data_IF_626085940732
#
_entry.id   IF_626085940732
#
_cell.length_a   1.000
_cell.length_b   1.000
_cell.length_c   1.000
_cell.angle_alpha   90.00
_cell.angle_beta   90.00
_cell.angle_gamma   90.00
#
_symmetry.space_group_name_H-M   'P 1'
#
loop_
_entity.id
_entity.type
_entity.pdbx_description
1 polymer ?
#
# COMPACT_ATOMS: atom_id res chain seq x y z
N UNK A 1 1.18 -21.18 43.30
CA UNK A 1 0.44 -20.51 42.18
C UNK A 1 1.72 -19.70 41.67
N UNK A 2 2.95 -19.08 42.19
CA UNK A 2 3.75 -18.18 42.06
C UNK A 2 5.10 -19.49 41.29
N UNK A 3 5.64 -20.46 41.95
CA UNK A 3 6.52 -21.42 41.44
C UNK A 3 6.12 -22.02 39.83
N UNK A 4 4.67 -22.45 39.86
CA UNK A 4 4.24 -22.68 38.32
C UNK A 4 4.29 -21.78 36.95
N UNK A 5 4.00 -20.53 37.65
CA UNK A 5 4.48 -19.65 36.72
C UNK A 5 6.29 -18.84 36.28
N UNK A 6 6.96 -19.38 37.61
CA UNK A 6 8.36 -19.41 37.39
C UNK A 6 8.52 -20.67 36.06
N UNK A 7 7.87 -21.61 36.27
CA UNK A 7 8.75 -22.68 35.75
C UNK A 7 8.23 -22.47 33.85
N UNK A 8 7.03 -21.81 33.79
CA UNK A 8 6.24 -21.50 32.59
C UNK A 8 7.15 -20.16 31.97
N UNK A 9 8.27 -20.00 32.23
CA UNK A 9 9.07 -18.92 31.79
C UNK A 9 10.53 -19.27 31.77
N UNK A 10 10.71 -20.49 31.73
CA UNK A 10 12.29 -21.35 31.59
C UNK A 10 12.43 -21.98 30.46
N UNK A 11 13.01 -21.29 29.55
CA UNK A 11 13.19 -22.45 28.70
C UNK A 11 14.74 -22.62 28.28
N UNK A 12 15.11 -24.17 27.76
CA UNK A 12 16.53 -24.62 27.77
C UNK A 12 16.68 -24.67 26.58
N UNK A 13 18.23 -24.01 26.43
CA UNK A 13 18.62 -23.87 25.16
C UNK A 13 19.33 -24.95 24.86
N UNK A 14 19.65 -25.09 23.05
CA UNK A 14 20.79 -26.35 22.50
C UNK A 14 21.91 -26.26 23.39
N UNK A 15 22.53 -25.72 24.23
CA UNK A 15 23.36 -25.54 24.83
C UNK A 15 23.22 -26.53 25.91
N UNK A 16 22.71 -26.52 26.86
CA UNK A 16 21.88 -27.19 27.75
C UNK A 16 21.86 -28.74 27.18
N UNK A 17 21.13 -28.97 26.59
CA UNK A 17 21.59 -30.30 25.88
C UNK A 17 22.57 -30.38 25.57
N UNK A 18 23.28 -30.02 24.42
CA UNK A 18 24.85 -29.97 24.32
C UNK A 18 25.70 -30.10 25.62
N UNK A 19 25.51 -30.03 26.67
CA UNK A 19 26.49 -29.80 28.25
C UNK A 19 26.08 -31.26 28.90
N UNK A 20 25.00 -31.33 28.35
CA UNK A 20 24.33 -32.67 29.09
C UNK A 20 24.91 -34.13 28.10
N UNK A 21 25.05 -34.07 27.22
CA UNK A 21 25.31 -34.80 26.60
C UNK A 21 26.94 -35.31 26.42
N UNK A 22 27.54 -33.96 26.57
CA UNK A 22 28.98 -34.02 26.98
C UNK A 22 29.34 -34.74 28.24
N UNK A 23 28.32 -34.42 29.22
CA UNK A 23 28.39 -34.98 30.27
C UNK A 23 28.17 -36.27 30.44
N UNK A 24 27.05 -37.36 29.88
CA UNK A 24 26.60 -38.59 29.81
C UNK A 24 27.84 -38.93 28.67
N UNK A 25 28.63 -38.40 27.92
CA UNK A 25 29.51 -39.13 27.44
C UNK A 25 31.30 -39.29 28.27
N UNK A 26 30.99 -38.16 29.01
CA UNK A 26 31.96 -37.89 30.09
C UNK A 26 32.25 -39.39 31.10
N UNK A 27 30.56 -39.87 31.83
CA UNK A 27 30.35 -40.22 32.84
C UNK A 27 30.16 -42.00 31.75
N UNK A 28 29.99 -42.31 30.81
CA UNK A 28 30.25 -42.91 29.79
C UNK A 28 31.86 -43.99 29.67
N UNK A 29 32.67 -42.79 29.74
CA UNK A 29 34.31 -43.08 29.57
C UNK A 29 34.75 -43.12 30.80
N UNK A 30 34.05 -42.69 31.80
CA UNK A 30 34.53 -42.88 32.94
C UNK A 30 33.89 -44.51 33.86
N UNK A 31 32.68 -44.98 33.20
CA UNK A 31 32.66 -46.32 33.62
C UNK A 31 33.59 -47.14 32.64
N UNK A 32 34.85 -46.78 31.81
CA UNK A 32 35.72 -47.54 30.93
C UNK A 32 37.15 -47.35 31.92
N UNK A 33 37.49 -46.54 32.37
CA UNK A 33 38.62 -45.56 33.06
C UNK A 33 38.31 -44.94 33.83
N UNK A 34 38.93 -45.16 35.41
CA UNK A 34 38.64 -44.88 36.59
C UNK A 34 38.99 -43.38 36.63
N UNK A 35 40.00 -42.67 36.26
CA UNK A 35 40.32 -41.64 36.41
C UNK A 35 39.51 -40.37 35.58
N UNK A 36 38.83 -40.75 34.79
CA UNK A 36 37.67 -40.02 33.82
C UNK A 36 36.57 -40.36 34.72
N UNK A 37 36.13 -41.22 35.66
CA UNK A 37 34.80 -40.84 36.32
C UNK A 37 35.04 -39.61 37.81
N UNK A 38 36.76 -39.50 37.76
CA UNK A 38 36.63 -38.35 38.81
C UNK A 38 36.35 -37.04 38.11
N UNK A 39 36.90 -36.83 37.17
CA UNK A 39 36.75 -35.95 36.09
C UNK A 39 34.87 -35.31 35.84
N UNK A 40 34.39 -36.40 35.16
CA UNK A 40 32.95 -36.63 34.87
C UNK A 40 32.19 -36.01 36.41
N UNK A 41 32.52 -36.43 37.52
CA UNK A 41 31.76 -36.07 38.63
C UNK A 41 32.33 -34.27 38.86
N UNK A 42 33.43 -33.91 38.34
CA UNK A 42 34.19 -32.41 38.91
C UNK A 42 33.18 -31.53 37.74
N UNK A 43 32.93 -32.23 36.31
CA UNK A 43 32.37 -31.56 35.31
C UNK A 43 30.58 -31.20 36.05
N UNK A 44 30.25 -32.32 36.44
CA UNK A 44 28.37 -32.54 36.86
C UNK A 44 28.38 -31.36 38.30
N UNK A 45 29.11 -31.28 38.92
CA UNK A 45 29.48 -30.32 39.93
C UNK A 45 29.60 -28.87 39.99
N UNK A 46 30.44 -28.24 38.68
CA UNK A 46 30.64 -27.28 37.83
C UNK A 46 29.45 -27.38 37.02
N UNK A 47 28.74 -28.05 35.81
CA UNK A 47 27.61 -27.55 35.56
C UNK A 47 26.30 -27.39 36.52
N UNK A 48 26.43 -27.75 37.52
CA UNK A 48 24.91 -27.94 38.32
C UNK A 48 25.09 -26.36 38.73
N UNK A 49 27.01 -26.09 39.72
CA UNK A 49 26.62 -24.48 39.80
C UNK A 49 26.34 -23.26 38.86
N UNK A 50 27.00 -23.61 37.89
CA UNK A 50 26.91 -22.69 36.90
C UNK A 50 25.29 -22.70 36.29
N UNK A 51 24.09 -23.62 36.40
CA UNK A 51 23.41 -23.54 36.09
C UNK A 51 22.32 -23.08 37.70
N UNK A 52 22.35 -22.88 38.27
CA UNK A 52 22.23 -22.70 39.84
C UNK A 52 22.51 -20.96 39.51
N UNK A 53 23.65 -20.50 39.15
CA UNK A 53 24.10 -18.92 39.23
C UNK A 53 23.44 -18.20 37.98
N UNK A 54 23.36 -19.40 36.48
CA UNK A 54 22.23 -18.91 35.77
C UNK A 54 20.67 -18.51 36.33
N UNK A 55 20.02 -19.34 36.54
CA UNK A 55 19.03 -19.17 37.17
C UNK A 55 18.41 -17.91 38.53
N UNK A 56 19.34 -18.10 39.48
CA UNK A 56 19.23 -17.08 40.50
C UNK A 56 19.41 -15.56 39.90
N UNK A 57 20.63 -15.71 38.53
CA UNK A 57 21.19 -14.04 38.15
C UNK A 57 19.26 -13.85 37.38
N UNK A 58 19.26 -14.81 36.46
CA UNK A 58 17.66 -15.08 35.83
C UNK A 58 16.50 -14.26 36.24
N UNK A 59 16.08 -15.01 37.78
CA UNK A 59 15.01 -15.24 38.22
C UNK A 59 14.95 -14.10 39.00
N UNK A 60 16.18 -13.61 40.33
CA UNK A 60 16.24 -12.34 40.95
C UNK A 60 15.49 -10.93 40.34
N UNK A 61 15.60 -10.58 39.22
CA UNK A 61 15.11 -9.58 38.65
C UNK A 61 13.74 -9.59 38.20
N UNK A 62 12.55 -9.32 38.46
CA UNK A 62 11.58 -9.74 38.42
C UNK A 62 10.96 -9.10 36.91
N UNK A 63 11.08 -7.23 36.98
CA UNK A 63 10.93 -6.05 35.98
C UNK A 63 12.19 -5.69 35.38
N UNK A 64 13.24 -7.25 34.59
CA UNK A 64 14.84 -6.72 34.44
C UNK A 64 14.74 -6.25 32.61
N UNK A 65 13.17 -6.99 31.78
CA UNK A 65 13.25 -6.22 30.55
C UNK A 65 12.01 -5.75 30.31
N UNK A 66 11.88 -4.51 30.13
CA UNK A 66 10.79 -4.41 29.32
C UNK A 66 10.76 -4.20 28.00
N UNK A 67 9.52 -4.68 26.87
CA UNK A 67 9.63 -4.52 25.48
C UNK A 67 8.44 -3.54 25.34
N UNK A 68 8.39 -2.50 24.24
CA UNK A 68 7.74 -1.90 23.84
C UNK A 68 7.67 -1.49 22.62
N UNK A 69 6.63 -2.13 21.56
CA UNK A 69 6.38 -2.01 19.92
C UNK A 69 5.83 -1.04 19.96
N UNK A 70 6.28 -0.60 18.56
CA UNK A 70 5.57 1.23 18.34
C UNK A 70 4.82 0.97 16.83
N UNK A 71 3.98 0.52 16.93
CA UNK A 71 3.21 0.72 15.14
C UNK A 71 2.84 2.54 14.64
N UNK A 72 2.71 2.01 13.76
CA UNK A 72 2.20 3.53 13.10
C UNK A 72 0.79 3.15 13.35
N UNK A 73 -0.14 4.46 13.57
CA UNK A 73 -1.63 4.47 13.35
C UNK A 73 -2.66 3.85 12.36
N UNK A 74 -1.78 3.92 11.22
CA UNK A 74 -1.96 3.58 9.66
C UNK A 74 -0.90 2.79 9.02
N UNK A 75 -1.21 2.02 8.89
CA UNK A 75 -0.45 0.73 7.90
C UNK A 75 -0.51 0.89 6.37
N UNK A 76 0.28 1.10 5.49
CA UNK A 76 0.07 1.54 3.91
C UNK A 76 0.09 -0.02 2.92
N UNK A 77 -0.97 -0.12 2.43
CA UNK A 77 -1.30 -1.74 1.96
C UNK A 77 0.21 -1.49 0.33
N UNK A 78 0.81 -2.53 0.33
CA UNK A 78 1.25 -3.01 -0.88
C UNK A 78 3.00 -2.46 -0.30
N UNK A 79 3.08 -1.53 0.35
CA UNK A 79 4.50 -0.55 0.76
C UNK A 79 5.09 -1.36 2.19
N UNK A 80 6.50 -1.14 2.13
CA UNK A 80 7.14 -1.67 3.45
C UNK A 80 6.76 -0.24 4.47
N UNK A 81 6.09 -0.88 5.96
CA UNK A 81 5.75 -0.32 7.01
C UNK A 81 6.94 -0.43 7.79
N UNK A 82 7.84 0.65 8.72
CA UNK A 82 8.44 0.31 9.42
C UNK A 82 7.57 0.27 10.97
N UNK A 83 7.88 -0.90 11.43
CA UNK A 83 8.17 -0.73 12.76
C UNK A 83 9.46 -0.97 13.74
N UNK A 84 9.53 -0.63 15.45
CA UNK A 84 10.16 -0.84 15.69
C UNK A 84 10.18 -1.25 17.52
N UNK A 85 10.73 -2.14 17.71
CA UNK A 85 10.55 -2.32 19.24
C UNK A 85 11.43 -1.55 20.46
N UNK A 86 11.37 -0.50 21.36
CA UNK A 86 11.89 -0.39 22.22
C UNK A 86 12.03 -1.26 23.72
N UNK A 87 13.32 -2.07 23.34
CA UNK A 87 13.95 -2.56 24.45
C UNK A 87 14.42 -1.60 25.82
N UNK A 88 14.04 -2.24 27.04
CA UNK A 88 14.95 -1.63 27.99
C UNK A 88 14.98 -2.31 29.11
N UNK A 89 16.35 -2.30 29.64
CA UNK A 89 16.91 -3.32 30.59
C UNK A 89 16.99 -2.95 31.63
N UNK A 90 16.63 -3.59 32.70
CA UNK A 90 17.16 -3.13 34.37
C UNK A 90 17.90 -3.83 34.92
N UNK A 91 19.40 -4.93 34.20
CA UNK A 91 19.64 -5.77 34.48
C UNK A 91 21.15 -5.32 34.87
N UNK A 92 21.69 -5.89 35.76
CA UNK A 92 22.88 -5.05 36.73
C UNK A 92 24.00 -6.36 35.84
N UNK A 93 24.20 -6.59 34.49
CA UNK A 93 24.47 -7.63 33.76
C UNK A 93 24.26 -7.49 32.66
N UNK A 94 25.61 -8.00 31.46
CA UNK A 94 25.58 -8.21 30.14
C UNK A 94 24.41 -9.19 30.00
N UNK A 95 23.09 -9.06 29.07
CA UNK A 95 22.79 -9.94 28.65
C UNK A 95 23.04 -11.11 27.30
N UNK A 96 22.27 -11.56 26.42
CA UNK A 96 21.96 -11.35 25.34
C UNK A 96 20.19 -12.01 25.10
N UNK A 97 19.54 -11.46 24.49
CA UNK A 97 18.21 -11.72 24.01
C UNK A 97 17.92 -12.22 22.59
N UNK A 98 16.51 -12.74 22.80
CA UNK A 98 16.16 -13.46 21.26
C UNK A 98 14.51 -12.80 21.35
N UNK A 99 14.36 -12.12 20.32
CA UNK A 99 12.97 -11.44 20.46
C UNK A 99 12.03 -11.72 19.50
N UNK A 100 10.68 -11.60 19.81
CA UNK A 100 9.69 -12.64 18.99
C UNK A 100 8.67 -11.53 18.75
N UNK A 101 8.47 -10.97 17.97
CA UNK A 101 6.98 -10.70 18.25
C UNK A 101 5.95 -10.92 17.59
N UNK A 102 4.96 -11.14 17.99
CA UNK A 102 3.71 -12.10 17.53
C UNK A 102 2.38 -11.70 16.09
N UNK A 103 3.04 -11.18 15.36
CA UNK A 103 2.48 -10.46 14.27
C UNK A 103 1.06 -11.05 13.82
N UNK A 104 0.26 -10.15 13.12
CA UNK A 104 -0.83 -10.39 12.96
C UNK A 104 -1.20 -11.50 11.80
N UNK A 105 -2.17 -12.54 11.71
CA UNK A 105 -2.53 -13.48 11.46
C UNK A 105 -2.02 -13.44 9.44
N UNK A 106 -2.30 -12.28 9.39
CA UNK A 106 -2.34 -12.03 7.60
C UNK A 106 -1.01 -12.25 7.19
N UNK A 107 0.17 -11.55 7.90
CA UNK A 107 1.42 -11.70 7.74
C UNK A 107 2.15 -13.29 7.41
N UNK A 108 1.15 -14.69 8.09
CA UNK A 108 1.59 -16.06 8.13
C UNK A 108 3.37 -15.91 8.45
N UNK A 109 3.92 -15.22 8.93
CA UNK A 109 5.48 -15.06 9.17
C UNK A 109 5.31 -15.49 11.12
N UNK A 110 6.53 -16.86 10.77
CA UNK A 110 6.38 -17.32 11.79
C UNK A 110 7.71 -17.28 12.41
N UNK A 111 9.18 -16.84 11.38
CA UNK A 111 10.28 -17.33 12.01
C UNK A 111 11.11 -15.77 11.71
N UNK A 112 10.56 -14.68 12.04
CA UNK A 112 11.15 -13.57 12.35
C UNK A 112 11.33 -13.85 13.92
N UNK A 113 12.77 -13.88 14.12
CA UNK A 113 13.51 -14.06 15.39
C UNK A 113 14.60 -12.65 15.57
N UNK A 114 14.79 -11.70 16.42
CA UNK A 114 15.33 -11.22 16.56
C UNK A 114 17.07 -11.29 17.50
N UNK A 115 17.76 -11.75 17.18
CA UNK A 115 19.19 -11.50 18.47
C UNK A 115 19.94 -10.89 18.10
N UNK A 116 20.25 -10.09 20.12
CA UNK A 116 21.15 -9.36 20.15
C UNK A 116 21.58 -9.46 21.45
N UNK A 117 22.40 -8.39 22.19
CA UNK A 117 22.93 -8.22 23.53
C UNK A 117 22.65 -6.91 23.60
N UNK A 118 22.65 -7.01 25.15
CA UNK A 118 22.21 -5.71 25.96
C UNK A 118 23.33 -5.57 26.52
N UNK A 119 23.80 -4.50 27.46
CA UNK A 119 24.67 -4.17 28.25
C UNK A 119 23.92 -3.94 29.56
N UNK A 120 24.66 -3.67 30.76
CA UNK A 120 24.23 -3.16 31.99
C UNK A 120 23.07 -2.09 31.63
N UNK A 121 21.95 -2.26 32.37
CA UNK A 121 21.02 -0.82 32.08
C UNK A 121 20.85 0.21 30.98
N UNK A 122 21.49 -1.09 29.73
CA UNK A 122 20.87 -0.53 27.80
C UNK A 122 19.59 -0.74 27.87
N UNK A 123 19.16 0.51 26.96
CA UNK A 123 18.09 0.73 26.02
C UNK A 123 18.62 0.33 24.54
N UNK A 124 18.14 -0.28 24.00
CA UNK A 124 18.43 -0.80 22.55
C UNK A 124 16.72 -0.83 22.25
N UNK A 125 16.78 -0.21 20.55
CA UNK A 125 15.88 -0.36 19.70
C UNK A 125 15.86 -1.88 18.75
N UNK A 126 15.37 -2.44 18.33
CA UNK A 126 14.78 -2.65 16.89
C UNK A 126 14.12 -3.04 15.82
N UNK A 127 14.28 -2.37 14.92
CA UNK A 127 13.67 -1.77 13.42
C UNK A 127 13.70 -2.94 12.52
N UNK A 128 12.22 -3.46 12.05
CA UNK A 128 12.08 -3.97 11.19
C UNK A 128 11.43 -3.79 10.03
N UNK A 129 10.50 -3.95 8.86
CA UNK A 129 9.39 -3.82 8.04
C UNK A 129 8.79 -4.60 7.93
N UNK A 130 7.67 -4.55 7.47
CA UNK A 130 6.35 -5.67 7.07
C UNK A 130 5.32 -5.07 6.03
N UNK A 131 5.10 -5.65 5.04
CA UNK A 131 4.29 -5.26 3.82
C UNK A 131 3.25 -6.26 3.94
N UNK A 132 1.94 -5.16 4.38
CA UNK A 132 0.45 -5.62 4.77
C UNK A 132 0.19 -5.87 3.25
N UNK A 133 -0.34 -7.13 2.71
CA UNK A 133 -1.12 -7.41 1.36
C UNK A 133 -2.28 -7.47 1.34
N UNK A 134 -3.31 -7.30 2.42
CA UNK A 134 -4.61 -7.26 2.53
C UNK A 134 -4.91 -6.22 3.24
N UNK A 135 -5.73 -5.40 2.69
CA UNK A 135 -6.81 -4.08 3.87
C UNK A 135 -7.40 -4.93 5.04
N UNK A 136 -7.50 -3.91 5.83
CA UNK A 136 -8.36 -4.47 6.83
C UNK A 136 -7.54 -3.88 8.34
N UNK A 137 -8.35 -4.84 9.02
CA UNK A 137 -7.90 -4.44 10.59
C UNK A 137 -6.36 -5.61 11.01
N UNK A 138 -5.63 -4.94 11.44
CA UNK A 138 -4.33 -5.93 12.01
C UNK A 138 -4.09 -6.34 13.13
N UNK A 139 -4.70 -7.15 13.85
CA UNK A 139 -4.31 -7.45 15.82
C UNK A 139 -2.81 -7.96 15.72
N UNK A 140 -1.96 -7.21 16.57
CA UNK A 140 -0.64 -7.54 16.87
C UNK A 140 -0.66 -8.01 18.20
N UNK A 141 -0.20 -9.02 17.93
CA UNK A 141 -0.05 -10.08 20.08
C UNK A 141 1.08 -9.43 20.91
N UNK A 142 1.24 -10.40 21.76
CA UNK A 142 2.39 -9.96 22.61
C UNK A 142 3.70 -9.52 21.96
N UNK A 143 4.72 -8.63 22.89
CA UNK A 143 6.18 -9.20 22.48
C UNK A 143 6.77 -10.01 23.66
N UNK A 144 7.89 -10.84 22.56
CA UNK A 144 7.91 -12.20 23.55
C UNK A 144 9.60 -12.18 23.79
N UNK A 145 10.23 -11.94 24.53
CA UNK A 145 11.75 -11.48 24.91
C UNK A 145 12.53 -12.55 25.14
N UNK A 146 13.30 -13.93 25.22
CA UNK A 146 13.82 -14.72 25.10
C UNK A 146 15.24 -14.11 25.87
N UNK A 147 15.25 -13.94 27.56
CA UNK A 147 17.20 -13.08 28.20
C UNK A 147 17.84 -14.54 28.70
N UNK A 148 19.46 -14.33 28.08
CA UNK A 148 19.89 -15.29 28.54
C UNK A 148 21.27 -14.87 29.20
N UNK A 149 21.70 -15.13 29.67
CA UNK A 149 23.30 -14.89 30.71
C UNK A 149 24.61 -15.45 29.07
N UNK A 150 25.72 -14.80 30.09
CA UNK A 150 27.16 -15.79 29.08
C UNK A 150 26.79 -17.30 28.87
N UNK A 151 26.63 -18.27 29.75
CA UNK A 151 26.72 -19.47 29.78
C UNK A 151 25.36 -20.15 28.95
N UNK A 152 24.33 -19.04 28.44
CA UNK A 152 23.49 -19.77 27.10
C UNK A 152 22.54 -21.00 27.60
N UNK A 153 22.45 -21.78 28.60
CA UNK A 153 22.13 -22.87 29.08
C UNK A 153 20.63 -22.79 28.92
N UNK A 154 20.19 -21.59 30.39
CA UNK A 154 19.14 -21.10 30.36
C UNK A 154 18.60 -20.12 30.00
N UNK A 155 17.12 -19.80 29.35
CA UNK A 155 16.79 -19.05 28.95
C UNK A 155 15.27 -18.31 29.42
N UNK A 156 14.95 -16.87 30.32
CA UNK A 156 13.92 -16.54 30.90
C UNK A 156 13.28 -16.01 29.80
N UNK A 157 12.08 -15.98 29.17
CA UNK A 157 11.03 -15.55 28.66
C UNK A 157 10.21 -14.42 29.66
N UNK A 158 10.33 -12.97 29.15
CA UNK A 158 9.98 -11.91 29.49
C UNK A 158 8.39 -11.65 28.54
N UNK A 159 7.32 -11.30 28.93
CA UNK A 159 6.15 -11.15 28.15
C UNK A 159 5.79 -9.82 28.63
N UNK A 160 5.72 -8.58 27.33
CA UNK A 160 5.31 -7.62 27.48
C UNK A 160 3.86 -7.20 26.63
N UNK A 161 2.94 -7.15 27.74
CA UNK A 161 1.86 -6.87 26.81
C UNK A 161 1.51 -5.69 26.05
N UNK A 162 1.77 -6.06 24.16
CA UNK A 162 1.81 -4.66 23.91
C UNK A 162 0.46 -4.57 22.98
N UNK A 163 -0.67 -6.02 23.42
CA UNK A 163 -1.32 -6.03 21.98
C UNK A 163 -1.88 -4.90 21.45
N UNK A 164 -2.08 -4.34 20.25
CA UNK A 164 -2.56 -2.91 19.41
C UNK A 164 -2.88 -3.64 18.22
N UNK A 165 -4.18 -3.50 18.17
CA UNK A 165 -5.01 -3.58 17.01
C UNK A 165 -4.53 -2.11 15.81
N UNK A 166 -4.46 -1.85 14.40
CA UNK A 166 -4.00 -0.94 13.57
C UNK A 166 -4.59 -1.26 12.55
N UNK A 167 -5.49 -0.03 11.66
CA UNK A 167 -5.73 -0.51 10.32
C UNK A 167 -4.61 -0.30 9.23
N UNK A 168 -4.84 -0.73 8.06
CA UNK A 168 -4.08 -1.15 6.75
C UNK A 168 -4.78 -0.54 5.80
N UNK A 169 -4.68 1.07 5.39
CA UNK A 169 -5.19 2.01 4.70
C UNK A 169 -4.85 1.53 3.16
N UNK A 170 -5.32 1.63 2.15
CA UNK A 170 -4.55 2.19 0.80
C UNK A 170 -3.23 2.88 1.03
N UNK A 171 -2.84 2.70 0.22
CA UNK A 171 -0.80 3.30 0.07
C UNK A 171 -0.78 4.92 0.70
N UNK A 172 -0.74 5.17 1.57
CA UNK A 172 -0.43 6.90 2.05
C UNK A 172 1.11 6.95 1.52
N UNK A 173 2.04 6.13 1.86
CA UNK A 173 3.68 6.66 1.43
C UNK A 173 3.41 6.66 -0.70
N UNK A 174 2.58 5.86 -1.29
CA UNK A 174 2.40 6.30 -2.55
C UNK A 174 2.08 7.72 -2.66
N UNK A 175 0.96 7.89 -2.23
CA UNK A 175 0.34 9.11 -2.17
C UNK A 175 1.46 10.71 -1.75
N UNK A 176 1.97 10.84 -0.41
CA UNK A 176 3.07 11.59 -0.48
C UNK A 176 4.43 11.36 -1.04
N UNK A 177 4.52 10.43 -1.92
CA UNK A 177 5.75 10.18 -2.46
C UNK A 177 5.44 10.57 -3.53
N UNK A 178 4.19 10.74 -4.65
CA UNK A 178 3.88 10.67 -5.63
C UNK A 178 3.27 12.54 -6.02
N UNK A 179 2.88 12.68 -4.90
CA UNK A 179 2.47 14.53 -4.66
C UNK A 179 3.87 15.25 -4.49
N UNK A 180 4.47 14.78 -3.90
CA UNK A 180 6.21 15.52 -4.00
C UNK A 180 6.48 15.72 -5.82
N UNK A 181 6.39 14.63 -6.21
CA UNK A 181 6.66 14.68 -7.84
C UNK A 181 6.29 14.90 -8.19
N UNK A 182 4.39 15.21 -8.51
CA UNK A 182 3.91 16.22 -9.13
C UNK A 182 3.70 17.45 -8.89
N UNK A 183 4.40 17.97 -7.85
CA UNK A 183 4.62 19.03 -7.31
C UNK A 183 6.19 19.96 -8.09
N UNK A 184 6.62 18.95 -7.78
CA UNK A 184 8.55 19.07 -8.02
C UNK A 184 8.68 19.10 -10.05
N UNK A 185 7.69 19.15 -10.66
CA UNK A 185 7.85 19.94 -11.88
C UNK A 185 8.50 19.52 -13.30
N UNK A 186 7.91 18.07 -13.40
CA UNK A 186 8.10 17.75 -14.84
C UNK A 186 7.50 18.60 -15.78
N UNK A 187 7.14 19.49 -15.63
CA UNK A 187 6.14 20.34 -16.63
C UNK A 187 7.35 21.95 -17.08
N UNK A 188 8.50 21.60 -16.55
CA UNK A 188 9.49 22.62 -17.26
C UNK A 188 10.25 21.83 -18.13
N UNK A 189 10.48 20.52 -18.14
CA UNK A 189 11.52 19.71 -18.95
C UNK A 189 11.01 18.93 -20.16
N UNK A 190 9.68 19.58 -21.02
CA UNK A 190 9.17 19.54 -22.09
C UNK A 190 8.94 20.33 -23.59
N UNK A 191 9.26 21.89 -23.02
CA UNK A 191 9.26 22.81 -24.12
C UNK A 191 7.84 22.98 -24.76
N UNK A 192 6.73 22.78 -23.59
CA UNK A 192 5.30 22.53 -24.37
C UNK A 192 4.69 23.95 -24.33
N UNK A 193 5.03 24.90 -25.01
CA UNK A 193 4.59 26.09 -25.41
C UNK A 193 2.77 26.03 -24.83
N UNK A 194 2.73 26.81 -23.80
CA UNK A 194 0.65 26.81 -23.63
C UNK A 194 0.08 27.43 -25.03
N UNK A 195 -0.46 26.95 -25.85
CA UNK A 195 -1.06 27.13 -26.72
C UNK A 195 -2.41 27.31 -26.13
N UNK A 196 -2.37 29.18 -25.66
CA UNK A 196 -3.65 29.96 -25.79
C UNK A 196 -4.95 29.61 -26.65
N UNK A 197 -5.78 28.83 -26.55
CA UNK A 197 -7.23 28.23 -27.17
C UNK A 197 -8.15 29.59 -26.92
N UNK A 198 -8.27 29.71 -27.72
CA UNK A 198 -9.60 31.10 -28.32
C UNK A 198 -10.91 29.76 -27.67
N UNK A 199 -11.48 29.66 -26.74
CA UNK A 199 -12.94 28.62 -26.45
C UNK A 199 -13.20 29.08 -24.99
N UNK A 200 -14.81 29.26 -25.49
CA UNK A 200 -15.46 29.97 -24.34
C UNK A 200 -15.83 29.73 -22.73
N UNK A 201 -15.14 28.76 -22.16
CA UNK A 201 -14.77 28.61 -20.80
C UNK A 201 -14.25 29.51 -19.89
N UNK A 202 -14.52 30.58 -20.39
CA UNK A 202 -14.10 31.73 -19.15
C UNK A 202 -14.77 31.80 -17.90
N UNK A 203 -14.11 31.60 -17.19
CA UNK A 203 -14.26 32.19 -15.31
C UNK A 203 -14.15 33.63 -14.93
N UNK A 204 -14.83 34.17 -14.13
CA UNK A 204 -14.71 35.75 -14.17
C UNK A 204 -13.63 35.30 -12.57
N UNK A 205 -12.36 35.92 -13.32
CA UNK A 205 -11.45 36.36 -12.54
C UNK A 205 -11.27 37.65 -11.42
N UNK A 206 -11.41 38.70 -12.17
CA UNK A 206 -11.35 40.04 -11.45
C UNK A 206 -11.89 41.23 -12.63
N UNK A 207 -12.64 42.27 -11.96
CA UNK A 207 -12.96 43.59 -12.63
C UNK A 207 -11.65 44.38 -12.55
N UNK A 208 -11.35 45.08 -13.68
CA UNK A 208 -10.02 45.79 -14.29
C UNK A 208 -10.30 46.89 -15.01
N UNK A 209 -9.13 47.88 -15.14
CA UNK A 209 -9.86 49.20 -15.69
C UNK A 209 -9.49 48.74 -17.35
N UNK A 210 -9.96 49.36 -17.94
CA UNK A 210 -10.39 49.13 -19.73
C UNK A 210 -9.03 49.80 -20.09
N UNK A 211 -8.02 48.88 -20.92
CA UNK A 211 -6.86 48.81 -21.66
C UNK A 211 -7.34 49.04 -23.43
N UNK A 212 -7.15 50.35 -24.38
CA UNK A 212 -6.89 49.77 -25.74
C UNK A 212 -6.35 48.65 -26.12
N UNK A 213 -7.29 47.88 -26.83
CA UNK A 213 -7.11 46.51 -27.23
C UNK A 213 -8.19 45.59 -26.67
N UNK A 214 -8.93 45.97 -25.32
CA UNK A 214 -9.80 44.89 -25.00
C UNK A 214 -11.21 44.99 -25.59
N UNK A 215 -11.87 43.47 -25.37
CA UNK A 215 -13.25 43.54 -26.36
C UNK A 215 -14.09 44.47 -25.29
N UNK A 216 -15.08 45.44 -25.64
CA UNK A 216 -15.77 46.16 -26.00
C UNK A 216 -16.93 45.02 -25.10
N UNK A 217 -17.24 43.99 -25.55
CA UNK A 217 -18.41 43.22 -24.89
C UNK A 217 -18.03 43.15 -23.50
N UNK A 218 -16.49 43.11 -22.92
CA UNK A 218 -16.68 42.56 -22.06
C UNK A 218 -17.01 43.47 -20.89
N UNK A 219 -17.18 45.10 -21.42
CA UNK A 219 -17.26 46.23 -20.14
C UNK A 219 -18.30 45.53 -19.17
N UNK A 220 -18.15 45.90 -17.86
CA UNK A 220 -18.95 46.19 -16.47
C UNK A 220 -19.39 47.28 -16.29
N UNK A 221 -20.91 47.61 -17.10
CA UNK A 221 -21.60 49.19 -17.09
C UNK A 221 -21.60 49.08 -15.69
N UNK A 222 -21.90 48.45 -14.69
CA UNK A 222 -22.17 48.32 -13.23
C UNK A 222 -20.85 49.14 -12.73
N UNK A 223 -19.95 48.59 -12.86
CA UNK A 223 -18.72 49.06 -12.29
C UNK A 223 -18.42 50.37 -12.64
N UNK A 224 -18.05 50.13 -14.14
CA UNK A 224 -18.47 51.86 -14.53
C UNK A 224 -18.87 52.41 -13.90
N UNK A 225 -20.18 52.16 -13.74
CA UNK A 225 -20.99 53.40 -13.53
C UNK A 225 -20.94 54.07 -11.69
N UNK A 226 -19.99 53.42 -10.81
CA UNK A 226 -19.57 53.09 -9.52
C UNK A 226 -17.94 53.60 -9.50
N UNK A 227 -17.40 53.66 -10.22
CA UNK A 227 -15.66 54.39 -9.87
C UNK A 227 -15.60 55.20 -11.17
N UNK A 228 -16.62 55.63 -12.17
CA UNK A 228 -16.52 56.90 -13.44
C UNK A 228 -15.16 56.44 -14.19
N UNK A 229 -14.79 55.17 -14.37
CA UNK A 229 -13.99 54.75 -14.95
C UNK A 229 -14.13 53.56 -15.88
N UNK A 230 -14.03 53.32 -17.03
CA UNK A 230 -13.92 52.34 -18.13
C UNK A 230 -13.77 51.07 -17.32
N UNK A 231 -14.82 49.98 -16.83
CA UNK A 231 -14.54 48.91 -15.85
C UNK A 231 -14.41 47.48 -17.23
N UNK A 232 -13.89 46.62 -16.55
CA UNK A 232 -14.01 45.08 -17.88
C UNK A 232 -13.87 44.10 -16.93
N UNK A 233 -14.70 43.11 -17.34
CA UNK A 233 -14.29 41.98 -16.66
C UNK A 233 -13.41 41.12 -17.48
N UNK A 234 -12.79 40.88 -16.39
CA UNK A 234 -11.12 39.88 -17.06
C UNK A 234 -11.89 38.49 -16.68
N UNK A 235 -12.26 37.86 -17.64
CA UNK A 235 -12.26 35.97 -17.86
C UNK A 235 -11.11 35.43 -18.36
N UNK A 236 -10.37 34.48 -16.51
CA UNK A 236 -9.72 33.56 -16.71
C UNK A 236 -10.18 32.07 -17.32
N UNK A 237 -9.29 31.17 -18.19
CA UNK A 237 -9.58 29.80 -18.65
C UNK A 237 -10.29 29.33 -17.24
N UNK A 238 -11.08 28.35 -17.01
CA UNK A 238 -11.73 27.72 -16.32
C UNK A 238 -10.04 26.66 -15.78
N UNK A 239 -9.66 26.60 -14.84
CA UNK A 239 -8.54 25.77 -14.73
C UNK A 239 -8.88 24.53 -14.02
N UNK A 240 -10.06 24.30 -13.16
CA UNK A 240 -10.48 23.25 -12.13
C UNK A 240 -11.85 22.48 -12.77
N UNK A 241 -11.41 21.11 -12.82
CA UNK A 241 -12.03 20.37 -13.68
C UNK A 241 -12.28 19.05 -12.81
N UNK A 242 -13.67 18.37 -12.67
CA UNK A 242 -14.51 16.88 -12.06
C UNK A 242 -13.13 16.10 -12.78
N UNK A 243 -12.87 16.09 -11.72
CA UNK A 243 -12.03 14.60 -11.97
C UNK A 243 -12.53 13.17 -11.63
N UNK A 244 -12.68 12.28 -11.76
CA UNK A 244 -13.55 11.10 -11.31
C UNK A 244 -12.59 10.20 -11.55
N UNK A 245 -12.10 8.89 -10.89
CA UNK A 245 -11.86 7.56 -10.61
C UNK A 245 -13.15 6.82 -10.53
N UNK A 246 -13.52 6.31 -11.01
CA UNK A 246 -14.65 4.99 -11.55
C UNK A 246 -13.83 3.62 -11.16
N UNK A 247 -13.76 2.83 -10.04
CA UNK A 247 -13.47 1.72 -10.00
C UNK A 247 -14.44 0.03 -9.70
N UNK A 248 -13.99 -0.59 -10.52
CA UNK A 248 -15.14 -2.09 -11.13
C UNK A 248 -14.52 -2.78 -9.87
N UNK A 249 -15.37 -3.28 -8.80
CA UNK A 249 -15.42 -4.11 -7.73
C UNK A 249 -15.68 -5.97 -8.08
N UNK A 250 -15.88 -5.82 -9.33
CA UNK A 250 -16.24 -7.72 -10.08
C UNK A 250 -15.47 -8.19 -9.95
N UNK A 251 -15.95 -9.71 -10.33
CA UNK A 251 -14.54 -10.74 -10.06
C UNK A 251 -13.31 -10.71 -10.92
N UNK A 252 -13.56 -9.60 -11.99
CA UNK A 252 -12.31 -9.94 -12.98
C UNK A 252 -11.04 -8.81 -12.31
N UNK A 253 -11.44 -8.18 -11.00
CA UNK A 253 -10.53 -7.16 -10.55
C UNK A 253 -9.55 -8.09 -9.35
N UNK A 254 -10.41 -8.88 -9.08
CA UNK A 254 -9.67 -9.87 -7.96
C UNK A 254 -8.57 -10.84 -8.05
N UNK A 255 -7.76 -10.65 -9.39
CA UNK A 255 -7.18 -11.25 -10.04
C UNK A 255 -5.83 -10.94 -9.77
N UNK A 256 -5.21 -11.75 -8.78
CA UNK A 256 -3.87 -11.73 -7.81
C UNK A 256 -2.82 -11.28 -8.68
N UNK A 257 -1.84 -10.37 -8.17
CA UNK A 257 -0.69 -9.63 -9.15
C UNK A 257 0.19 -9.57 -7.78
N UNK A 258 1.62 -10.41 -7.63
CA UNK A 258 2.54 -10.01 -6.80
C UNK A 258 2.28 -9.59 -5.27
N UNK A 259 1.10 -10.90 -4.54
CA UNK A 259 0.66 -10.55 -3.58
C UNK A 259 -0.72 -10.00 -3.02
N UNK A 260 -1.12 -9.15 -4.11
CA UNK A 260 -2.06 -7.28 -4.12
C UNK A 260 -3.02 -8.28 -5.11
N UNK A 261 -4.29 -7.51 -5.17
CA UNK A 261 -5.29 -7.94 -6.22
C UNK A 261 -5.25 -6.62 -6.81
N UNK A 262 -5.67 -6.95 -8.56
CA UNK A 262 -5.98 -5.92 -9.34
C UNK A 262 -6.93 -4.80 -8.54
N UNK A 263 -7.84 -4.98 -7.56
CA UNK A 263 -8.66 -4.22 -7.21
C UNK A 263 -7.55 -3.23 -6.09
N UNK A 264 -6.40 -3.99 -5.69
CA UNK A 264 -5.86 -3.02 -4.51
C UNK A 264 -4.57 -1.85 -5.03
N UNK A 265 -4.17 -2.50 -6.73
CA UNK A 265 -3.74 -1.49 -7.40
C UNK A 265 -4.42 -0.07 -7.78
N UNK A 266 -5.72 -0.48 -8.43
CA UNK A 266 -6.75 0.03 -8.62
C UNK A 266 -6.88 1.36 -7.74
N UNK A 267 -7.00 0.59 -6.48
CA UNK A 267 -7.53 1.50 -5.13
C UNK A 267 -6.19 2.71 -4.60
N UNK A 268 -5.27 1.54 -4.93
CA UNK A 268 -3.90 2.86 -4.50
C UNK A 268 -3.60 3.88 -5.72
N UNK A 269 -3.47 3.50 -6.93
CA UNK A 269 -3.60 4.24 -7.78
C UNK A 269 -4.52 5.34 -8.34
N UNK A 270 -5.83 5.23 -7.90
CA UNK A 270 -7.04 5.86 -7.62
C UNK A 270 -6.66 7.42 -6.76
N UNK A 271 -5.97 6.65 -5.66
CA UNK A 271 -6.09 7.64 -4.73
C UNK A 271 -5.04 8.69 -4.80
N UNK A 272 -3.84 8.39 -5.01
CA UNK A 272 -2.53 9.29 -5.66
C UNK A 272 -3.31 10.14 -6.84
N UNK A 273 -3.88 9.43 -7.68
CA UNK A 273 -4.12 10.44 -9.39
C UNK A 273 -5.37 11.26 -8.73
N UNK A 274 -6.06 10.86 -7.66
CA UNK A 274 -7.30 11.76 -7.25
C UNK A 274 -6.56 13.00 -6.46
N UNK A 275 -5.57 12.43 -5.32
CA UNK A 275 -4.51 13.46 -4.80
C UNK A 275 -3.84 14.68 -5.49
N UNK A 276 -3.13 13.94 -6.68
CA UNK A 276 -2.51 14.64 -7.55
C UNK A 276 -4.16 15.26 -8.48
N UNK A 277 -4.75 15.37 -8.65
CA UNK A 277 -5.97 16.10 -9.34
C UNK A 277 -6.07 17.07 -8.18
N UNK A 278 -6.25 17.11 -6.92
CA UNK A 278 -6.85 17.98 -5.90
C UNK A 278 -5.01 19.27 -5.41
N UNK A 279 -4.16 18.50 -5.72
CA UNK A 279 -3.10 19.27 -5.74
C UNK A 279 -2.65 19.99 -6.72
N UNK A 280 -3.65 20.16 -7.91
CA UNK A 280 -3.55 20.64 -9.20
C UNK A 280 -5.19 21.87 -9.10
N UNK A 281 -5.56 21.90 -8.18
CA UNK A 281 -6.92 22.51 -7.81
C UNK A 281 -7.77 22.40 -8.81
N UNK A 282 -8.25 20.68 -9.48
CA UNK A 282 -9.63 20.14 -9.47
C UNK A 282 -10.36 19.33 -8.34
N UNK A 283 -11.50 18.81 -8.96
CA UNK A 283 -12.32 18.74 -8.45
C UNK A 283 -12.17 17.07 -8.43
N UNK A 284 -11.61 16.24 -6.96
CA UNK A 284 -11.73 15.23 -7.17
C UNK A 284 -12.80 14.07 -6.58
N UNK A 285 -13.35 13.04 -7.79
CA UNK A 285 -14.86 12.39 -7.30
C UNK A 285 -14.37 10.75 -7.61
N UNK A 286 -14.94 10.09 -6.66
CA UNK A 286 -14.93 9.01 -6.47
C UNK A 286 -16.17 7.88 -6.88
N UNK A 287 -16.21 7.07 -7.34
CA UNK A 287 -17.04 5.30 -7.75
C UNK A 287 -16.65 4.24 -7.33
N UNK A 288 -17.40 3.61 -6.68
CA UNK A 288 -17.39 2.54 -6.87
C UNK A 288 -18.42 1.49 -7.33
N UNK A 289 -18.14 0.64 -7.68
CA UNK A 289 -19.57 -0.33 -8.94
C UNK A 289 -18.93 -1.84 -8.76
N UNK A 290 -19.31 -2.95 -8.53
CA UNK A 290 -20.25 -3.57 -8.78
C UNK A 290 -21.76 -4.05 -9.78
N UNK A 291 -22.63 -5.13 -8.71
CA UNK A 291 -23.87 -5.45 -9.46
C UNK A 291 -24.63 -3.70 -8.97
N UNK A 292 -24.57 -3.15 -8.21
CA UNK A 292 -25.21 -1.41 -7.52
C UNK A 292 -23.71 -1.23 -7.90
N UNK A 293 -23.54 0.95 -7.90
CA UNK A 293 -22.74 1.46 -7.27
C UNK A 293 -22.72 1.48 -5.56
N UNK A 294 -21.55 0.90 -5.43
CA UNK A 294 -21.87 0.61 -3.67
C UNK A 294 -21.39 2.17 -2.71
N UNK A 295 -20.29 3.07 -3.38
CA UNK A 295 -20.26 3.79 -2.83
C UNK A 295 -19.27 5.01 -3.68
N UNK A 296 -20.00 6.52 -3.57
CA UNK A 296 -19.68 7.45 -4.62
C UNK A 296 -19.65 8.39 -3.63
N UNK A 297 -18.69 9.52 -3.80
CA UNK A 297 -17.90 10.58 -3.14
C UNK A 297 -17.87 11.77 -4.63
N UNK A 298 -18.93 12.62 -4.23
CA UNK A 298 -19.11 13.69 -5.27
C UNK A 298 -17.80 14.40 -5.38
N UNK A 299 -17.35 14.59 -6.27
CA UNK A 299 -16.23 15.97 -6.83
C UNK A 299 -16.95 17.15 -5.50
N UNK A 300 -15.63 16.94 -5.10
CA UNK A 300 -15.77 18.59 -4.17
C UNK A 300 -13.99 18.98 -4.01
N UNK A 301 -13.75 20.70 -3.29
CA UNK A 301 -12.55 21.11 -3.21
C UNK A 301 -12.70 21.11 -2.10
N UNK A 302 -13.33 20.46 -1.07
CA UNK A 302 -13.56 20.62 0.65
C UNK A 302 -12.08 20.35 1.13
N UNK A 303 -11.36 20.71 1.78
CA UNK A 303 -9.97 20.03 2.60
C UNK A 303 -10.41 18.95 2.99
N UNK A 304 -11.78 18.40 3.49
CA UNK A 304 -11.44 16.60 3.94
C UNK A 304 -11.54 16.15 2.60
N UNK A 305 -12.00 17.01 1.10
CA UNK A 305 -12.05 15.50 0.55
C UNK A 305 -11.57 14.20 0.10
N UNK A 306 -10.31 14.34 -0.07
CA UNK A 306 -9.12 13.51 0.30
C UNK A 306 -9.07 12.25 1.28
N UNK A 307 -9.37 12.74 2.75
CA UNK A 307 -9.41 12.16 3.51
C UNK A 307 -10.82 11.15 3.41
N UNK A 308 -11.97 11.97 3.01
CA UNK A 308 -13.50 10.60 2.27
C UNK A 308 -12.97 9.88 1.24
N UNK A 309 -12.38 10.31 0.28
CA UNK A 309 -11.73 9.58 -0.48
C UNK A 309 -10.98 8.05 -0.06
N UNK A 310 -10.08 8.38 1.12
CA UNK A 310 -9.22 7.05 1.64
C UNK A 310 -10.33 6.58 2.16
N UNK A 311 -10.90 7.05 2.87
CA UNK A 311 -12.06 6.71 4.20
C UNK A 311 -12.87 5.71 3.44
N UNK A 312 -13.33 5.95 2.71
CA UNK A 312 -14.60 5.27 1.01
C UNK A 312 -13.39 4.15 0.84
N UNK A 313 -12.16 4.68 0.45
CA UNK A 313 -11.78 3.48 -0.63
C UNK A 313 -11.16 2.14 0.62
N UNK A 314 -10.79 2.63 1.99
CA UNK A 314 -10.15 1.66 3.27
C UNK A 314 -11.25 0.57 3.43
N UNK A 315 -12.87 0.62 3.12
CA UNK A 315 -13.74 -0.64 3.14
C UNK A 315 -14.03 -0.73 1.72
N UNK A 316 -13.28 -1.17 1.08
CA UNK A 316 -13.62 -1.13 0.09
C UNK A 316 -13.20 -2.99 -0.56
N UNK A 317 -13.79 -4.10 -0.78
CA UNK A 317 -14.10 -5.49 -1.17
C UNK A 317 -14.87 -5.81 -2.34
N UNK A 318 -14.17 -6.74 -2.97
CA UNK A 318 -14.85 -7.48 -4.01
C UNK A 318 -15.79 -8.43 -3.61
N UNK A 319 -17.13 -8.42 -3.77
CA UNK A 319 -17.92 -9.70 -3.71
C UNK A 319 -18.19 -11.08 -5.15
N UNK A 320 -17.23 -11.11 -5.96
CA UNK A 320 -16.75 -12.22 -6.92
C UNK A 320 -18.08 -11.86 -7.83
N UNK A 321 -18.60 -10.54 -7.89
CA UNK A 321 -19.60 -10.77 -8.91
C UNK A 321 -19.84 -10.01 -10.01
N UNK A 322 -20.38 -10.15 -11.45
CA UNK A 322 -20.04 -9.41 -12.18
C UNK A 322 -20.77 -8.23 -12.25
N UNK A 323 -19.54 -7.10 -12.63
CA UNK A 323 -20.42 -5.75 -12.57
C UNK A 323 -21.02 -5.71 -13.74
N UNK A 324 -22.12 -4.04 -13.03
CA UNK A 324 -23.49 -3.74 -14.10
C UNK A 324 -22.98 -2.40 -14.61
N UNK A 325 -22.34 -2.14 -15.98
CA UNK A 325 -21.97 -0.69 -16.57
C UNK A 325 -23.16 -0.09 -17.58
N UNK A 326 -24.45 -1.12 -17.26
CA UNK A 326 -25.81 -0.54 -17.87
C UNK A 326 -25.87 0.60 -16.39
N UNK A 327 -26.12 0.09 -15.02
CA UNK A 327 -26.34 0.55 -14.07
C UNK A 327 -25.09 2.04 -13.80
N UNK A 328 -24.09 1.63 -14.21
CA UNK A 328 -23.15 2.49 -14.00
C UNK A 328 -23.11 4.07 -15.18
N UNK A 329 -23.29 3.82 -15.78
CA UNK A 329 -23.61 4.48 -17.54
C UNK A 329 -24.84 5.24 -16.88
N UNK A 330 -26.31 4.67 -15.97
CA UNK A 330 -27.40 5.52 -15.48
C UNK A 330 -26.53 6.13 -14.54
N UNK A 331 -26.30 6.17 -13.83
CA UNK A 331 -25.66 6.84 -12.48
C UNK A 331 -24.75 8.01 -12.93
N UNK A 332 -23.91 7.66 -13.74
CA UNK A 332 -22.74 8.34 -14.18
C UNK A 332 -23.28 10.06 -14.91
N UNK A 333 -24.45 9.83 -15.97
CA UNK A 333 -25.67 10.18 -16.38
C UNK A 333 -26.39 11.50 -15.04
N UNK A 334 -26.87 10.37 -14.20
CA UNK A 334 -27.61 11.11 -13.36
C UNK A 334 -26.58 12.04 -12.64
N UNK A 335 -25.67 11.72 -11.55
CA UNK A 335 -24.64 12.55 -10.67
C UNK A 335 -23.84 13.14 -11.62
N UNK A 336 -23.14 13.14 -12.69
CA UNK A 336 -22.14 13.62 -13.00
C UNK A 336 -22.77 14.50 -14.34
N UNK A 337 -22.86 15.72 -13.83
CA UNK A 337 -24.31 16.86 -14.61
C UNK A 337 -23.37 18.10 -15.80
N UNK A 338 -21.90 17.99 -15.05
CA UNK A 338 -21.06 18.78 -15.99
C UNK A 338 -20.05 17.41 -16.51
N UNK A 339 -19.26 18.35 -17.55
CA UNK A 339 -18.27 17.96 -18.13
C UNK A 339 -16.92 17.21 -17.31
N UNK A 340 -16.54 16.01 -17.08
CA UNK A 340 -15.79 15.63 -16.33
C UNK A 340 -14.77 14.63 -16.70
N UNK A 341 -13.21 14.73 -16.29
CA UNK A 341 -12.42 13.61 -16.73
C UNK A 341 -13.00 12.26 -15.90
N UNK A 342 -13.33 10.84 -16.60
CA UNK A 342 -13.34 10.02 -16.01
C UNK A 342 -12.22 9.24 -16.21
N UNK A 343 -11.72 8.34 -15.25
CA UNK A 343 -10.88 7.08 -14.95
C UNK A 343 -11.55 5.78 -14.90
N UNK A 344 -11.95 5.01 -15.45
CA UNK A 344 -12.35 3.78 -15.22
C UNK A 344 -11.67 2.80 -15.42
N UNK A 345 -11.06 2.19 -13.68
CA UNK A 345 -10.09 1.11 -13.37
C UNK A 345 -10.93 -0.20 -14.07
N UNK A 346 -10.60 -0.92 -14.61
CA UNK A 346 -11.46 -2.00 -15.16
C UNK A 346 -10.09 -3.29 -15.79
N UNK A 347 -10.83 -4.40 -15.79
CA UNK A 347 -10.46 -5.34 -17.10
C UNK A 347 -11.48 -6.05 -17.66
N UNK A 348 -10.61 -6.39 -18.99
CA UNK A 348 -11.70 -7.59 -19.47
C UNK A 348 -11.30 -8.90 -20.20
N UNK A 349 -11.74 -10.06 -19.53
CA UNK A 349 -11.18 -11.26 -20.31
C UNK A 349 -10.99 -11.44 -21.16
N UNK A 350 -11.91 -10.79 -22.43
CA UNK A 350 -11.73 -11.08 -23.81
C UNK A 350 -12.52 -9.69 -24.60
N UNK A 351 -12.56 -9.92 -25.87
CA UNK A 351 -12.98 -8.94 -26.44
C UNK A 351 -14.83 -8.92 -26.42
N UNK A 352 -15.23 -10.27 -26.28
CA UNK A 352 -16.55 -10.40 -26.30
C UNK A 352 -16.79 -10.22 -25.15
N UNK A 353 -17.09 -10.05 -23.65
CA UNK A 353 -16.35 -9.67 -22.25
C UNK A 353 -16.76 -7.66 -23.15
N UNK A 354 -15.80 -7.21 -23.88
CA UNK A 354 -15.55 -5.56 -24.17
C UNK A 354 -17.29 -5.42 -24.79
N UNK A 355 -17.62 -6.11 -26.00
CA UNK A 355 -18.44 -5.99 -26.69
C UNK A 355 -19.98 -5.77 -25.74
N UNK A 356 -19.54 -6.59 -25.20
CA UNK A 356 -21.20 -6.17 -24.25
C UNK A 356 -21.14 -5.33 -23.23
N UNK A 357 -20.15 -4.72 -22.70
CA UNK A 357 -20.41 -3.60 -22.17
C UNK A 357 -19.94 -2.30 -22.85
N UNK A 358 -19.46 -2.58 -23.68
CA UNK A 358 -18.90 -1.54 -24.95
C UNK A 358 -20.22 0.11 -25.30
N UNK A 359 -21.56 -0.43 -25.40
CA UNK A 359 -22.51 0.20 -25.39
C UNK A 359 -23.04 1.44 -24.18
N UNK A 360 -22.43 0.81 -23.35
CA UNK A 360 -22.52 1.85 -21.77
C UNK A 360 -20.99 2.51 -21.87
N UNK A 361 -20.07 1.94 -22.02
CA UNK A 361 -18.82 2.74 -22.54
C UNK A 361 -18.78 3.98 -23.08
N UNK A 362 -19.64 3.83 -24.34
CA UNK A 362 -19.90 4.26 -25.40
C UNK A 362 -20.93 5.52 -25.05
N UNK A 363 -21.70 5.49 -24.06
CA UNK A 363 -22.45 6.30 -23.27
C UNK A 363 -22.05 7.31 -22.51
N UNK A 364 -21.08 6.76 -21.55
CA UNK A 364 -20.46 7.21 -20.66
C UNK A 364 -19.35 8.59 -21.44
N UNK A 365 -19.08 7.99 -22.54
CA UNK A 365 -17.76 8.97 -23.44
C UNK A 365 -18.53 9.59 -24.58
N UNK A 366 -20.03 9.98 -24.62
CA UNK A 366 -20.87 10.92 -25.30
C UNK A 366 -20.76 12.39 -24.47
N UNK A 367 -20.72 11.86 -23.10
CA UNK A 367 -21.47 12.98 -21.97
C UNK A 367 -19.98 13.99 -21.41
N UNK A 368 -18.94 12.61 -20.95
CA UNK A 368 -17.72 12.65 -20.39
C UNK A 368 -16.38 11.98 -20.93
N UNK A 369 -15.28 12.92 -20.70
CA UNK A 369 -13.91 12.45 -20.97
C UNK A 369 -14.02 10.91 -20.79
N UNK A 370 -14.07 9.71 -21.17
CA UNK A 370 -13.71 8.59 -20.69
C UNK A 370 -12.13 7.94 -20.81
N UNK A 371 -12.09 7.64 -19.95
CA UNK A 371 -10.09 7.10 -20.28
C UNK A 371 -10.56 5.59 -19.41
N UNK A 372 -9.93 4.52 -20.23
CA UNK A 372 -10.50 3.26 -19.29
C UNK A 372 -8.49 2.54 -19.12
N UNK A 373 -9.05 2.13 -17.89
CA UNK A 373 -7.22 1.96 -16.98
C UNK A 373 -7.66 0.35 -17.46
N UNK A 374 -6.67 -0.65 -17.96
CA UNK A 374 -6.65 -1.99 -18.57
C UNK A 374 -5.45 -2.31 -17.79
N UNK A 375 -5.06 -3.38 -17.18
CA UNK A 375 -4.24 -4.57 -16.57
C UNK A 375 -3.54 -5.14 -18.13
N UNK A 376 -2.17 -5.17 -17.91
CA UNK A 376 -1.60 -6.17 -18.71
C UNK A 376 -0.60 -7.27 -17.30
N UNK A 377 -0.86 -8.10 -17.75
CA UNK A 377 -0.44 -9.46 -17.02
C UNK A 377 1.31 -9.00 -17.36
N UNK A 378 1.89 -9.23 -16.13
CA UNK A 378 3.33 -9.46 -16.62
C UNK A 378 4.09 -10.80 -16.45
N UNK A 379 3.42 -11.66 -15.76
CA UNK A 379 3.54 -13.06 -15.64
C UNK A 379 3.79 -13.81 -16.99
N UNK A 380 2.89 -13.35 -17.80
CA UNK A 380 2.72 -13.61 -19.28
C UNK A 380 4.31 -13.16 -20.10
N UNK A 381 4.44 -12.71 -19.58
CA UNK A 381 5.44 -11.83 -20.51
C UNK A 381 6.97 -12.78 -20.47
N UNK A 382 7.24 -13.15 -18.99
CA UNK A 382 8.06 -14.26 -18.80
C UNK A 382 8.14 -15.65 -19.32
N UNK A 383 6.91 -16.00 -19.67
CA UNK A 383 6.34 -17.35 -19.75
C UNK A 383 7.19 -17.31 -21.66
N UNK A 384 6.86 -15.87 -22.02
CA UNK A 384 6.80 -15.71 -23.47
C UNK A 384 8.32 -15.65 -23.97
N UNK A 385 9.32 -15.13 -23.35
CA UNK A 385 10.75 -14.95 -23.13
C UNK A 385 11.65 -15.86 -22.76
N UNK A 386 10.86 -17.00 -22.03
CA UNK A 386 11.87 -18.15 -21.96
C UNK A 386 11.55 -19.34 -23.40
N UNK A 387 12.74 -19.81 -23.68
CA UNK A 387 12.80 -21.17 -24.61
C UNK A 387 11.94 -22.14 -24.20
N UNK A 388 10.69 -22.05 -25.37
CA UNK A 388 10.56 -23.51 -25.55
C UNK A 388 11.27 -24.59 -25.16
N UNK A 389 10.89 -25.64 -23.82
CA UNK A 389 11.84 -27.11 -24.46
C UNK A 389 11.14 -28.22 -24.72
N UNK A 390 9.55 -27.95 -24.79
CA UNK A 390 8.57 -29.48 -25.19
C UNK A 390 7.68 -28.49 -26.00
N UNK A 391 6.48 -29.75 -26.40
CA UNK A 391 5.04 -29.31 -26.87
C UNK A 391 4.16 -28.81 -25.85
N UNK A 392 4.42 -28.91 -24.79
CA UNK A 392 3.58 -28.16 -23.50
C UNK A 392 3.68 -26.93 -23.71
N UNK A 393 5.41 -26.34 -23.46
CA UNK A 393 6.06 -24.85 -23.35
C UNK A 393 5.25 -24.26 -24.47
N UNK A 394 5.22 -24.83 -25.61
CA UNK A 394 4.64 -24.29 -26.95
C UNK A 394 3.25 -24.12 -26.82
N UNK A 395 2.41 -24.86 -26.49
CA UNK A 395 0.96 -24.84 -26.53
C UNK A 395 0.72 -23.41 -25.64
N UNK A 396 1.32 -23.41 -24.20
CA UNK A 396 1.37 -22.91 -23.55
C UNK A 396 1.92 -21.51 -24.11
N UNK A 397 2.81 -21.11 -24.57
CA UNK A 397 3.55 -20.02 -25.09
C UNK A 397 2.65 -19.09 -26.50
N UNK A 398 1.22 -20.45 -26.91
CA UNK A 398 0.41 -19.66 -28.12
C UNK A 398 -0.63 -19.12 -27.52
N UNK A 399 -1.17 -20.00 -26.07
CA UNK A 399 -2.34 -19.48 -25.52
C UNK A 399 -1.79 -17.81 -24.33
N UNK A 400 -0.87 -17.68 -23.83
CA UNK A 400 -0.20 -16.49 -23.38
C UNK A 400 0.12 -15.56 -24.73
N UNK A 401 0.24 -15.76 -25.96
CA UNK A 401 0.77 -14.58 -27.16
C UNK A 401 -1.24 -14.72 -27.58
N UNK A 402 -1.90 -15.59 -27.45
CA UNK A 402 -3.14 -14.94 -27.84
C UNK A 402 -3.74 -14.01 -27.02
N UNK A 403 -3.75 -13.99 -25.24
CA UNK A 403 -4.23 -13.07 -24.34
C UNK A 403 -3.45 -12.03 -24.55
N UNK A 404 -1.78 -11.51 -24.83
CA UNK A 404 -1.61 -10.65 -25.09
C UNK A 404 -1.82 -9.82 -26.18
N UNK A 405 -2.10 -10.52 -27.30
CA UNK A 405 -2.81 -9.86 -28.68
C UNK A 405 -4.26 -9.41 -28.66
N UNK A 406 -4.91 -10.31 -27.49
CA UNK A 406 -6.41 -9.68 -27.33
C UNK A 406 -6.49 -8.18 -26.35
N UNK A 407 -5.54 -8.04 -25.38
CA UNK A 407 -6.04 -7.28 -24.57
C UNK A 407 -5.06 -5.63 -25.61
N UNK A 408 -4.40 -6.06 -26.57
CA UNK A 408 -3.72 -4.55 -27.57
C UNK A 408 -4.87 -4.38 -28.64
N UNK A 409 -5.77 -5.76 -28.79
CA UNK A 409 -6.83 -5.72 -29.84
C UNK A 409 -8.34 -4.99 -29.15
N UNK A 410 -8.38 -5.33 -27.25
CA UNK A 410 -9.66 -4.68 -26.74
C UNK A 410 -9.32 -2.73 -26.86
N UNK A 411 -7.85 -2.12 -26.51
CA UNK A 411 -7.55 -1.37 -26.82
C UNK A 411 -8.13 -0.53 -27.89
N UNK A 412 -7.39 -1.19 -29.09
CA UNK A 412 -7.70 -0.79 -30.76
C UNK A 412 -8.94 -0.67 -30.57
N UNK A 413 -10.36 -1.22 -30.58
CA UNK A 413 -11.28 -1.47 -30.70
C UNK A 413 -12.03 -0.15 -29.58
N UNK A 414 -11.54 -0.06 -28.32
CA UNK A 414 -11.90 1.26 -27.72
C UNK A 414 -11.42 2.74 -28.37
N UNK A 415 -9.85 2.53 -28.68
CA UNK A 415 -9.85 3.66 -30.04
C UNK A 415 -10.61 3.97 -30.91
N UNK A 416 -11.00 2.93 -31.60
CA UNK A 416 -12.20 2.97 -32.52
C UNK A 416 -13.42 3.93 -32.44
N UNK A 417 -13.44 4.05 -31.06
CA UNK A 417 -14.73 4.36 -30.63
C UNK A 417 -14.79 5.78 -29.71
N UNK A 418 -13.61 6.16 -30.22
CA UNK A 418 -13.54 7.76 -29.34
C UNK A 418 -13.08 7.71 -27.55
N UNK A 419 -12.71 6.10 -27.27
CA UNK A 419 -12.54 5.98 -26.10
C UNK A 419 -10.83 5.70 -25.55
N UNK A 420 -10.21 6.65 -25.03
CA UNK A 420 -9.24 6.61 -24.48
C UNK A 420 -8.57 5.40 -23.52
N UNK A 421 -7.63 4.82 -23.80
CA UNK A 421 -7.26 3.70 -22.97
C UNK A 421 -5.75 3.78 -22.63
N UNK A 422 -5.41 2.84 -21.12
CA UNK A 422 -4.31 2.89 -20.54
C UNK A 422 -4.50 1.57 -20.39
N UNK A 423 -3.07 1.05 -21.30
CA UNK A 423 -2.91 -0.73 -20.91
C UNK A 423 -1.34 -0.67 -20.41
N UNK A 424 -1.32 -1.01 -19.30
CA UNK A 424 -0.22 -1.02 -18.25
C UNK A 424 0.09 -2.33 -17.24
N UNK A 425 1.39 -2.32 -16.55
CA UNK A 425 1.49 -3.20 -15.80
C UNK A 425 0.99 -2.60 -14.21
N UNK A 426 0.35 -3.58 -13.30
CA UNK A 426 0.22 -3.16 -12.37
C UNK A 426 1.39 -2.18 -11.29
N UNK A 427 2.61 -2.27 -11.73
CA UNK A 427 3.69 -2.12 -11.45
C UNK A 427 3.44 -0.17 -11.73
N UNK A 428 3.47 0.51 -12.82
CA UNK A 428 3.12 1.39 -13.52
C UNK A 428 2.46 2.19 -13.48
N UNK A 429 0.88 1.48 -13.23
CA UNK A 429 -0.18 2.01 -12.63
C UNK A 429 -0.32 3.27 -12.15
N UNK A 430 0.58 3.70 -11.33
CA UNK A 430 0.32 5.25 -10.55
C UNK A 430 0.75 6.06 -11.55
N UNK A 431 2.02 6.01 -12.08
CA UNK A 431 2.71 6.51 -13.00
C UNK A 431 2.06 7.09 -13.94
N UNK A 432 1.73 6.12 -15.04
CA UNK A 432 1.43 6.20 -16.43
C UNK A 432 -0.22 6.67 -15.99
N UNK A 433 -1.05 6.47 -14.92
CA UNK A 433 -2.41 7.35 -14.63
C UNK A 433 -2.26 8.89 -14.22
N UNK A 434 -1.31 8.92 -14.03
CA UNK A 434 -0.69 10.31 -13.20
C UNK A 434 -0.44 11.21 -14.57
N UNK A 435 0.70 10.39 -15.65
CA UNK A 435 0.89 11.18 -16.64
C UNK A 435 -0.28 11.29 -17.52
N UNK A 436 -0.76 10.37 -17.66
CA UNK A 436 -2.11 10.58 -18.49
C UNK A 436 -2.84 11.90 -18.24
N UNK A 437 -3.23 12.01 -16.53
CA UNK A 437 -3.71 12.87 -16.53
C UNK A 437 -2.89 14.66 -16.59
N UNK A 438 -1.91 14.79 -15.93
CA UNK A 438 -1.25 15.76 -16.97
C UNK A 438 -0.78 15.77 -18.00
N UNK A 439 -0.77 15.13 -18.75
CA UNK A 439 -0.93 15.24 -20.32
C UNK A 439 -2.37 15.70 -20.86
N UNK A 440 -3.87 15.35 -20.22
CA UNK A 440 -5.01 15.79 -20.81
C UNK A 440 -4.65 17.61 -20.09
N UNK A 441 -4.23 17.42 -19.14
CA UNK A 441 -4.36 19.02 -18.27
C UNK A 441 -3.53 19.75 -19.26
N UNK A 442 -2.55 19.79 -19.40
CA UNK A 442 -1.52 20.49 -19.99
C UNK A 442 -2.32 20.43 -21.48
N UNK A 443 -2.92 20.03 -21.92
CA UNK A 443 -3.56 20.43 -23.82
C UNK A 443 -5.01 21.32 -23.68
N UNK A 444 -5.28 20.80 -22.17
CA UNK A 444 -6.48 21.63 -21.64
C UNK A 444 -8.03 21.01 -23.00
N UNK A 445 -7.55 19.51 -22.99
CA UNK A 445 -8.31 19.00 -23.52
C UNK A 445 -9.33 17.97 -22.40
N UNK A 446 -10.34 18.35 -22.23
CA UNK A 446 -11.46 18.13 -20.61
C UNK A 446 -12.19 18.00 -21.95
#
# INVERSE_FOLDING_TARGET
MRVLKLIGSVYLSKYFFGSIGILILAFFLGSIYPLALLFARVLLLVFGLMLLVELVQLFRIQDGLVARRHVPEKLSNGDENHIYITLKSTMPYDCRFMLIDELPVQFQSRDKTFLGKMGVEENKTVDYTIRPTERGEYTFGNVNVYVSTFTHMIQRRYRSDAEEMTKVYPSIIQVKKYSFLAVSDFLSHAGIKKIRRIGHNYEFDQIREFVPGDDVRSINWKATARTSQIMVNQYQDEKSQDVYAIINKGRVMQLPFEELTLLDYAINSSLVMLNTAYTKDDYPGLITFNKEVSAMVISSKKKTQITEILETLYNQETDFSEANYAKLAYWVRQKIKKRALIFLYTNFEGLTSLYRELPYLKTIARHQRLIVVLFKNVELNELLDQPSKDTEAIYTKTIATKFQIEKQLIVKELHKHGIDAILTSPYDLTVNTINKYLEIKARGVF
#
